data_IF_977626464325
#
_entry.id   IF_977626464325
#
_cell.length_a   1.000
_cell.length_b   1.000
_cell.length_c   1.000
_cell.angle_alpha   90.00
_cell.angle_beta   90.00
_cell.angle_gamma   90.00
#
_symmetry.space_group_name_H-M   'P 1'
#
loop_
_entity.id
_entity.type
_entity.pdbx_description
1 polymer ?
#
# COMPACT_ATOMS: atom_id res chain seq x y z
N UNK A 1 26.07 4.02 36.75
CA UNK A 1 25.88 5.91 36.94
C UNK A 1 24.24 5.65 36.97
N UNK A 2 23.77 6.18 38.19
CA UNK A 2 21.93 6.29 38.62
C UNK A 2 21.57 7.40 37.77
N UNK A 3 20.49 7.18 37.15
CA UNK A 3 19.93 8.44 37.12
C UNK A 3 19.12 9.37 37.92
N UNK A 4 19.22 10.80 38.08
CA UNK A 4 19.17 11.37 38.99
C UNK A 4 17.40 11.47 39.39
N UNK A 5 16.69 11.41 40.22
CA UNK A 5 15.37 11.90 40.10
C UNK A 5 15.57 13.36 40.29
N UNK A 6 14.38 13.92 39.30
CA UNK A 6 14.38 15.37 38.99
C UNK A 6 12.56 15.87 39.17
N UNK A 7 11.74 14.48 39.75
CA UNK A 7 10.57 14.87 40.09
C UNK A 7 10.34 16.02 40.41
N UNK A 8 11.11 16.42 42.17
CA UNK A 8 11.17 17.79 42.95
C UNK A 8 11.24 19.24 41.80
N UNK A 9 12.44 18.96 41.34
CA UNK A 9 12.75 19.98 40.39
C UNK A 9 11.97 20.47 39.85
N UNK A 10 11.32 19.89 38.91
CA UNK A 10 10.29 20.09 37.83
C UNK A 10 8.69 20.23 38.60
N UNK A 11 8.37 19.61 39.39
CA UNK A 11 7.31 20.11 40.04
C UNK A 11 7.29 21.62 40.75
N UNK A 12 8.61 22.12 41.21
CA UNK A 12 8.66 23.46 41.58
C UNK A 12 8.42 24.31 40.01
N UNK A 13 9.15 23.87 39.15
CA UNK A 13 9.04 24.42 37.73
C UNK A 13 8.06 25.29 37.50
N UNK A 14 7.16 23.92 37.32
CA UNK A 14 5.47 23.59 37.02
C UNK A 14 4.92 24.76 37.67
N UNK A 15 5.20 25.04 38.95
CA UNK A 15 4.70 25.80 40.11
C UNK A 15 4.95 27.55 39.90
N UNK A 16 6.15 27.83 39.69
CA UNK A 16 6.70 28.67 39.29
C UNK A 16 6.19 29.27 37.54
N UNK A 17 6.03 28.48 36.73
CA UNK A 17 5.14 28.48 35.59
C UNK A 17 3.75 28.89 35.52
N UNK A 18 2.91 28.38 36.80
CA UNK A 18 1.67 28.27 37.11
C UNK A 18 1.53 29.94 37.70
N UNK A 19 2.46 30.73 38.26
CA UNK A 19 2.48 32.27 38.81
C UNK A 19 2.58 32.54 37.94
N UNK A 20 3.01 32.50 36.66
CA UNK A 20 3.36 33.63 35.87
C UNK A 20 2.48 33.40 34.50
N UNK A 21 1.58 32.59 34.47
CA UNK A 21 0.36 32.15 33.58
C UNK A 21 -1.19 32.27 34.11
N UNK A 22 -2.05 32.88 33.33
CA UNK A 22 -3.22 32.53 33.64
C UNK A 22 -3.67 31.59 33.28
N UNK A 23 -4.70 30.74 33.47
CA UNK A 23 -5.76 29.40 32.79
C UNK A 23 -6.06 30.29 31.35
N UNK A 24 -6.17 30.93 30.87
CA UNK A 24 -6.23 31.62 29.78
C UNK A 24 -5.10 31.39 28.74
N UNK A 25 -4.22 31.57 29.21
CA UNK A 25 -3.01 31.67 28.67
C UNK A 25 -2.40 30.39 28.77
N UNK A 26 -2.65 29.44 29.45
CA UNK A 26 -2.81 27.88 29.31
C UNK A 26 -3.68 27.10 28.22
N UNK A 27 -4.64 27.42 27.97
CA UNK A 27 -5.88 27.02 27.69
C UNK A 27 -5.08 27.80 25.81
N UNK A 28 -5.22 28.95 25.74
CA UNK A 28 -4.64 29.56 24.22
C UNK A 28 -3.17 28.84 23.79
N UNK A 29 -2.05 28.40 24.43
CA UNK A 29 -1.35 27.34 24.73
C UNK A 29 -1.46 25.96 24.08
N UNK A 30 -2.75 25.35 24.21
CA UNK A 30 -2.98 23.84 24.14
C UNK A 30 -3.21 24.38 22.48
N UNK A 31 -3.69 25.38 22.16
CA UNK A 31 -4.24 25.65 20.73
C UNK A 31 -2.60 26.26 20.12
N UNK A 32 -1.80 26.18 20.23
CA UNK A 32 -0.72 27.20 19.89
C UNK A 32 -0.25 26.01 19.05
N UNK A 33 1.41 26.87 17.90
CA UNK A 33 1.49 26.12 16.63
C UNK A 33 2.74 24.97 17.40
N UNK A 34 3.30 25.71 18.69
CA UNK A 34 4.43 24.52 19.14
C UNK A 34 3.91 23.48 19.86
N UNK A 35 3.65 22.11 19.15
CA UNK A 35 3.21 20.77 19.66
C UNK A 35 4.34 20.59 21.40
N UNK A 36 5.16 21.10 21.39
CA UNK A 36 5.69 20.93 23.03
C UNK A 36 4.91 21.63 24.25
N UNK A 37 4.81 23.07 23.22
CA UNK A 37 4.16 23.82 24.95
C UNK A 37 2.67 23.43 24.49
N UNK A 38 2.01 23.40 23.56
CA UNK A 38 0.52 22.51 23.75
C UNK A 38 0.65 21.09 24.23
N UNK A 39 1.35 20.38 24.23
CA UNK A 39 1.27 19.51 24.78
C UNK A 39 1.43 19.29 26.77
N UNK A 40 2.52 20.28 26.55
CA UNK A 40 2.99 20.90 28.29
C UNK A 40 1.83 22.07 28.79
N UNK A 41 1.41 22.54 28.04
CA UNK A 41 0.06 23.14 28.59
C UNK A 41 -1.26 22.33 28.77
N UNK A 42 -1.36 21.43 28.19
CA UNK A 42 -2.73 20.55 27.98
C UNK A 42 -2.12 19.64 29.41
N UNK A 43 -1.18 19.22 29.71
CA UNK A 43 -0.82 18.38 30.43
C UNK A 43 -0.81 19.22 32.22
N UNK A 44 -0.14 20.09 32.36
CA UNK A 44 -0.52 21.30 32.81
C UNK A 44 -2.03 21.40 33.81
N UNK A 45 -2.91 21.69 32.84
CA UNK A 45 -4.13 22.18 32.68
C UNK A 45 -4.85 20.55 33.53
N UNK A 46 -4.50 19.35 32.85
CA UNK A 46 -5.35 18.24 33.57
C UNK A 46 -4.40 18.11 34.97
N UNK A 47 -3.12 18.02 34.94
CA UNK A 47 -2.19 17.86 36.17
C UNK A 47 -2.87 18.66 37.30
N UNK A 48 -2.97 19.83 37.21
CA UNK A 48 -3.37 20.74 38.40
C UNK A 48 -4.81 21.05 38.70
N UNK A 49 -5.62 20.40 37.59
CA UNK A 49 -7.38 20.68 37.64
C UNK A 49 -7.53 21.70 37.38
N UNK A 50 -7.13 22.51 36.22
CA UNK A 50 -7.09 23.99 36.12
C UNK A 50 -7.95 24.30 35.24
N UNK A 51 -9.23 25.23 35.26
CA UNK A 51 -10.10 25.52 33.90
C UNK A 51 -11.22 24.28 33.81
N UNK A 52 -12.05 24.59 32.65
CA UNK A 52 -12.75 23.64 32.38
C UNK A 52 -12.24 22.04 31.75
N UNK A 53 -12.57 20.77 32.06
CA UNK A 53 -12.04 19.66 31.51
C UNK A 53 -12.67 19.44 30.10
N UNK A 54 -14.11 19.78 29.79
CA UNK A 54 -14.63 19.68 28.84
C UNK A 54 -14.09 20.33 27.59
N UNK A 55 -13.65 21.49 27.93
CA UNK A 55 -13.15 23.16 27.00
C UNK A 55 -11.96 22.45 26.66
N UNK A 56 -10.90 21.95 27.60
CA UNK A 56 -9.04 21.64 26.95
C UNK A 56 -9.45 20.58 26.18
N UNK A 57 -10.08 19.41 26.51
CA UNK A 57 -9.87 18.07 26.32
C UNK A 57 -10.66 18.33 24.83
N UNK A 58 -11.81 19.43 24.44
CA UNK A 58 -12.24 19.55 23.57
C UNK A 58 -11.64 20.43 22.22
N UNK A 59 -10.37 21.42 22.91
CA UNK A 59 -9.63 22.16 22.08
C UNK A 59 -8.33 21.11 21.47
N UNK A 60 -7.86 20.29 22.55
CA UNK A 60 -7.19 19.25 22.25
C UNK A 60 -7.50 18.43 21.07
N UNK A 61 -8.24 17.81 20.92
CA UNK A 61 -8.91 16.92 20.00
C UNK A 61 -9.38 17.48 18.65
N UNK A 62 -9.46 18.92 18.41
CA UNK A 62 -9.50 19.66 17.65
C UNK A 62 -8.07 19.85 16.70
N UNK A 63 -6.72 19.12 17.68
CA UNK A 63 -5.58 19.98 16.79
C UNK A 63 -5.70 18.98 15.67
N UNK A 64 -4.75 19.69 14.62
CA UNK A 64 -4.77 18.93 13.15
C UNK A 64 -3.40 18.54 12.99
N UNK A 65 -2.34 19.11 13.83
CA UNK A 65 -0.95 18.76 13.81
C UNK A 65 -0.39 17.96 14.52
N UNK A 66 -0.78 17.38 15.92
CA UNK A 66 -0.24 16.38 16.68
C UNK A 66 -1.47 15.42 17.58
N UNK A 67 -1.08 14.30 16.29
CA UNK A 67 -2.21 13.10 17.09
C UNK A 67 -1.49 12.70 18.70
N UNK A 68 -0.62 13.03 19.48
CA UNK A 68 0.31 13.15 20.67
C UNK A 68 -0.84 13.59 21.53
N UNK A 69 -1.11 14.70 21.42
CA UNK A 69 -1.97 15.86 21.93
C UNK A 69 -3.62 14.83 21.68
N UNK A 70 -3.84 14.74 20.45
CA UNK A 70 -5.31 14.41 20.35
C UNK A 70 -5.40 12.84 20.99
N UNK A 71 -4.46 12.45 20.92
CA UNK A 71 -4.78 10.70 21.47
C UNK A 71 -4.89 11.07 23.09
N UNK A 72 -3.85 12.21 23.97
CA UNK A 72 -4.06 11.87 24.89
C UNK A 72 -5.62 12.52 25.38
N UNK A 73 -5.70 13.58 24.91
CA UNK A 73 -6.98 14.03 25.20
C UNK A 73 -8.15 12.93 24.77
N UNK A 74 -8.57 12.39 23.98
CA UNK A 74 -9.17 11.15 23.98
C UNK A 74 -9.08 10.15 25.09
N UNK A 75 -8.14 9.79 25.79
CA UNK A 75 -8.25 9.12 26.71
C UNK A 75 -9.14 9.97 28.10
N UNK A 76 -8.82 10.86 27.98
CA UNK A 76 -9.52 11.58 29.06
C UNK A 76 -10.79 11.94 28.72
N UNK A 77 -11.68 11.26 27.44
CA UNK A 77 -12.54 11.70 27.04
C UNK A 77 -13.92 10.49 28.59
N UNK A 78 -13.09 9.39 28.64
CA UNK A 78 -13.33 8.40 29.19
C UNK A 78 -13.78 8.87 31.04
N UNK A 79 -13.81 9.79 31.33
CA UNK A 79 -13.24 10.05 32.86
C UNK A 79 -14.27 11.56 32.86
N UNK A 80 -15.16 11.79 31.71
CA UNK A 80 -15.92 12.87 32.37
C UNK A 80 -17.18 12.53 31.96
N UNK A 81 -18.28 13.41 32.46
CA UNK A 81 -19.76 13.21 33.04
C UNK A 81 -20.10 12.34 31.17
N UNK A 82 -20.77 11.48 31.50
CA UNK A 82 -21.85 10.95 30.51
C UNK A 82 -21.84 11.71 29.51
N UNK A 83 -22.94 12.68 29.65
CA UNK A 83 -23.19 13.88 28.44
C UNK A 83 -22.02 14.42 27.87
N UNK A 84 -21.03 14.96 28.62
CA UNK A 84 -19.95 15.58 27.79
C UNK A 84 -19.08 14.57 27.31
N UNK A 85 -19.25 12.96 27.94
CA UNK A 85 -18.18 12.39 27.12
C UNK A 85 -18.82 11.76 25.43
N UNK A 86 -20.24 11.95 25.79
CA UNK A 86 -20.42 12.13 23.85
C UNK A 86 -20.60 12.90 22.93
N UNK A 87 -20.46 14.22 23.66
CA UNK A 87 -19.98 15.27 22.43
C UNK A 87 -18.54 15.35 22.52
N UNK A 88 -17.53 15.07 23.34
CA UNK A 88 -16.05 15.02 22.76
C UNK A 88 -15.81 13.83 22.16
N UNK A 89 -16.62 12.65 21.91
CA UNK A 89 -16.40 11.67 20.91
C UNK A 89 -16.97 12.43 19.91
N UNK A 90 -18.22 12.96 19.72
CA UNK A 90 -18.22 13.14 18.16
C UNK A 90 -17.36 14.55 18.03
N UNK A 91 -16.97 14.87 18.62
CA UNK A 91 -15.65 15.96 18.56
C UNK A 91 -14.48 15.24 17.80
N UNK A 92 -14.04 14.15 18.74
CA UNK A 92 -12.98 13.32 18.02
C UNK A 92 -13.44 12.92 16.95
N UNK A 93 -14.45 12.47 16.39
CA UNK A 93 -14.95 12.02 15.17
C UNK A 93 -14.44 13.29 14.05
N UNK A 94 -14.32 13.91 14.28
CA UNK A 94 -13.98 14.84 13.14
C UNK A 94 -12.60 15.25 13.09
N UNK A 95 -11.50 14.79 13.92
CA UNK A 95 -9.91 14.60 14.16
C UNK A 95 -9.61 13.95 12.55
N UNK A 96 -8.76 14.74 11.91
CA UNK A 96 -8.07 14.01 11.07
C UNK A 96 -7.16 13.17 11.11
N UNK A 97 -7.08 12.40 12.84
CA UNK A 97 -6.27 11.26 12.37
C UNK A 97 -7.60 10.33 12.76
N UNK A 98 -7.28 9.38 11.93
CA UNK A 98 -7.81 7.43 11.63
C UNK A 98 -8.10 6.89 13.10
N UNK A 99 -6.65 6.86 13.42
CA UNK A 99 -7.13 6.40 14.46
C UNK A 99 -7.87 7.06 16.32
N UNK A 100 -7.97 8.39 15.80
CA UNK A 100 -8.97 9.14 17.16
C UNK A 100 -10.31 9.19 16.42
N UNK A 101 -10.81 8.93 15.28
CA UNK A 101 -12.01 8.30 14.69
C UNK A 101 -11.97 7.02 15.22
N UNK A 102 -11.58 6.31 14.76
CA UNK A 102 -11.74 4.82 15.22
C UNK A 102 -12.07 4.68 16.76
N UNK A 103 -10.82 4.90 17.53
CA UNK A 103 -11.27 5.01 18.62
C UNK A 103 -12.22 5.74 19.35
N UNK A 104 -12.65 6.80 18.92
CA UNK A 104 -14.05 7.29 19.12
C UNK A 104 -14.97 7.20 18.94
N UNK A 105 -15.25 6.26 17.61
CA UNK A 105 -16.35 5.46 16.95
C UNK A 105 -16.75 4.20 17.89
N UNK A 106 -16.02 3.63 18.17
CA UNK A 106 -15.68 2.14 19.24
C UNK A 106 -16.42 2.80 20.40
N UNK A 107 -15.65 3.73 21.19
CA UNK A 107 -16.13 4.40 22.52
C UNK A 107 -18.16 5.11 22.24
N UNK A 108 -18.03 5.51 21.09
CA UNK A 108 -20.08 5.64 21.00
C UNK A 108 -20.54 4.61 20.79
N UNK A 109 -20.07 3.06 19.81
CA UNK A 109 -20.64 2.35 20.05
C UNK A 109 -20.83 1.91 21.39
N UNK A 110 -20.21 1.66 22.39
CA UNK A 110 -20.39 1.57 23.95
C UNK A 110 -21.34 2.04 24.51
N UNK A 111 -21.03 3.63 24.29
CA UNK A 111 -21.70 5.00 24.99
C UNK A 111 -23.48 4.18 25.53
N UNK A 112 -23.99 4.19 27.00
CA UNK A 112 -25.48 4.10 27.18
C UNK A 112 -25.84 5.71 26.98
N UNK A 113 -26.27 5.47 25.45
CA UNK A 113 -27.29 6.78 25.16
C UNK A 113 -28.13 6.42 23.81
N UNK A 114 -28.99 6.99 23.16
CA UNK A 114 -29.37 7.00 22.30
C UNK A 114 -29.17 8.27 21.17
N UNK A 115 -27.90 8.07 20.91
CA UNK A 115 -27.52 8.85 19.90
C UNK A 115 -28.19 7.78 18.53
N UNK A 116 -28.17 8.54 17.46
CA UNK A 116 -28.79 8.06 15.85
C UNK A 116 -27.59 7.04 15.54
N UNK A 117 -26.89 6.16 16.54
CA UNK A 117 -25.68 5.35 15.98
C UNK A 117 -25.84 4.56 14.35
N UNK A 118 -26.54 4.86 13.86
CA UNK A 118 -27.52 4.08 12.47
C UNK A 118 -26.65 5.79 11.72
N UNK A 119 -27.28 6.76 11.83
CA UNK A 119 -26.49 7.64 10.92
C UNK A 119 -25.17 8.01 11.50
N UNK A 120 -24.78 7.88 11.93
CA UNK A 120 -23.26 8.21 12.55
C UNK A 120 -22.39 7.21 11.61
N UNK A 121 -22.91 5.79 11.43
CA UNK A 121 -22.24 4.55 11.33
C UNK A 121 -22.12 4.87 9.67
N UNK A 122 -23.70 5.32 8.99
CA UNK A 122 -23.71 5.38 7.65
C UNK A 122 -22.81 6.53 6.80
N UNK A 123 -22.72 7.89 7.55
CA UNK A 123 -21.52 8.77 7.48
C UNK A 123 -20.65 8.14 7.56
N UNK A 124 -19.93 7.06 8.61
CA UNK A 124 -18.78 6.76 8.58
C UNK A 124 -18.35 5.75 7.33
N UNK A 125 -19.26 5.62 6.72
CA UNK A 125 -19.09 4.42 5.85
C UNK A 125 -17.85 4.44 4.72
N UNK A 126 -17.80 5.86 4.53
CA UNK A 126 -17.20 6.59 3.39
C UNK A 126 -15.92 6.81 3.75
N UNK A 127 -15.31 6.86 5.08
CA UNK A 127 -13.93 7.23 6.18
C UNK A 127 -12.93 7.03 5.19
N UNK A 128 -12.27 7.81 5.37
CA UNK A 128 -10.46 7.73 4.56
C UNK A 128 -10.07 6.09 5.14
N UNK A 129 -9.92 6.16 6.71
CA UNK A 129 -9.21 4.96 7.28
C UNK A 129 -10.37 3.66 7.03
N UNK A 130 -9.53 2.80 6.68
CA UNK A 130 -10.22 1.33 6.77
C UNK A 130 -10.73 1.01 7.96
N UNK A 131 -10.37 1.17 9.44
CA UNK A 131 -10.93 0.82 10.46
C UNK A 131 -11.93 1.35 10.86
N UNK A 132 -12.19 2.50 10.39
CA UNK A 132 -13.50 3.15 10.67
C UNK A 132 -14.67 2.66 9.91
N UNK A 133 -14.43 2.15 8.69
CA UNK A 133 -15.36 1.72 7.74
C UNK A 133 -15.83 0.31 8.27
N UNK A 134 -14.91 -0.50 8.66
CA UNK A 134 -15.13 -1.56 9.45
C UNK A 134 -16.12 -1.61 10.92
N UNK A 135 -15.91 -0.56 11.60
CA UNK A 135 -16.50 -0.40 12.66
C UNK A 135 -17.87 0.09 12.47
N UNK A 136 -18.45 0.77 11.11
CA UNK A 136 -19.54 1.32 10.76
C UNK A 136 -20.54 0.17 9.98
N UNK A 137 -19.20 -0.30 9.39
CA UNK A 137 -20.06 -1.62 9.08
C UNK A 137 -20.25 -2.62 10.04
N UNK A 138 -20.03 -3.27 10.82
CA UNK A 138 -20.13 -4.00 12.08
C UNK A 138 -21.31 -3.43 12.70
N UNK A 139 -21.37 -1.89 13.49
CA UNK A 139 -22.42 -1.83 14.05
C UNK A 139 -23.79 -1.67 12.94
N UNK A 140 -23.49 -1.10 11.67
CA UNK A 140 -25.03 -1.23 10.88
C UNK A 140 -25.65 -3.03 10.75
N UNK A 141 -24.56 -3.75 10.54
CA UNK A 141 -24.69 -5.25 10.64
C UNK A 141 -25.69 -5.96 11.71
N UNK A 142 -25.35 -5.04 13.08
CA UNK A 142 -25.82 -5.57 14.69
C UNK A 142 -27.05 -4.83 14.10
N UNK A 143 -27.83 -4.03 13.57
CA UNK A 143 -28.66 -3.27 13.29
C UNK A 143 -29.75 -4.38 12.17
N UNK A 144 -28.87 -5.07 11.74
CA UNK A 144 -30.07 -6.02 10.62
C UNK A 144 -29.85 -5.71 9.11
N UNK A 145 -28.99 -4.07 9.09
CA UNK A 145 -28.88 -3.72 7.51
C UNK A 145 -27.62 -4.17 6.62
N UNK A 146 -28.57 -4.41 5.51
CA UNK A 146 -27.49 -4.70 4.20
C UNK A 146 -26.86 -3.60 4.02
N UNK A 147 -25.29 -3.39 4.28
CA UNK A 147 -24.77 -2.64 4.69
C UNK A 147 -23.85 -2.08 2.36
N UNK A 148 -24.19 -3.45 1.88
CA UNK A 148 -24.01 -3.40 0.28
C UNK A 148 -25.09 -2.42 -0.24
N UNK A 149 -26.22 -2.68 0.08
CA UNK A 149 -27.01 -1.57 -0.56
C UNK A 149 -26.89 -0.33 -0.49
N UNK A 150 -26.05 0.73 0.36
CA UNK A 150 -25.27 1.98 0.11
C UNK A 150 -24.04 1.39 -0.65
N UNK A 151 -23.65 1.01 -0.71
CA UNK A 151 -22.41 0.81 -1.32
C UNK A 151 -22.71 0.49 -3.08
N UNK A 152 -23.25 -0.09 -3.26
CA UNK A 152 -23.85 -0.25 -4.57
C UNK A 152 -25.00 0.96 -5.03
N UNK A 153 -25.41 1.70 -4.40
CA UNK A 153 -26.42 2.74 -4.71
C UNK A 153 -25.25 3.91 -5.00
N UNK A 154 -24.28 4.05 -4.49
CA UNK A 154 -22.78 4.64 -4.56
C UNK A 154 -22.23 4.63 -6.00
N UNK A 155 -22.32 3.33 -6.28
CA UNK A 155 -21.42 3.02 -7.77
C UNK A 155 -22.49 3.00 -8.59
N UNK A 156 -23.65 2.97 -8.38
CA UNK A 156 -24.55 3.25 -9.43
C UNK A 156 -24.75 4.89 -9.88
N UNK A 157 -24.79 5.92 -8.69
CA UNK A 157 -24.82 7.29 -9.34
C UNK A 157 -23.83 7.76 -9.95
N UNK A 158 -23.55 8.30 -10.96
CA UNK A 158 -22.99 9.14 -11.76
C UNK A 158 -22.05 10.65 -11.38
N UNK A 159 -23.35 10.99 -9.97
CA UNK A 159 -21.96 12.07 -9.49
C UNK A 159 -21.74 11.66 -8.22
N UNK A 160 -21.49 10.30 -7.84
CA UNK A 160 -20.21 10.10 -7.09
C UNK A 160 -18.92 10.17 -7.45
N UNK A 161 -18.64 11.02 -6.70
CA UNK A 161 -16.94 11.21 -6.69
C UNK A 161 -15.57 9.91 -6.42
N UNK A 162 -14.34 10.20 -7.17
CA UNK A 162 -13.63 9.24 -7.35
C UNK A 162 -13.18 8.53 -6.11
N UNK A 163 -13.38 9.45 -5.03
CA UNK A 163 -12.69 8.71 -3.50
C UNK A 163 -13.92 7.68 -3.25
N UNK A 164 -15.20 8.34 -3.64
CA UNK A 164 -16.47 7.11 -2.68
C UNK A 164 -16.84 6.53 -4.02
N UNK A 165 -16.34 6.39 -4.94
CA UNK A 165 -16.49 4.80 -5.81
C UNK A 165 -15.24 4.12 -5.02
N UNK A 166 -13.84 4.66 -4.84
CA UNK A 166 -12.71 3.64 -4.18
C UNK A 166 -13.15 3.11 -3.33
N UNK A 167 -13.89 3.59 -2.41
CA UNK A 167 -14.02 3.28 -0.79
C UNK A 167 -15.08 2.27 -1.48
N UNK A 168 -16.08 2.67 -2.40
CA UNK A 168 -16.99 1.71 -2.16
C UNK A 168 -16.64 0.09 -2.73
N UNK A 169 -16.01 0.44 -3.99
CA UNK A 169 -15.65 -0.82 -4.14
C UNK A 169 -14.46 -1.62 -3.37
N UNK A 170 -13.96 -1.04 -2.75
CA UNK A 170 -12.88 -1.71 -1.41
C UNK A 170 -13.68 -2.58 -0.42
N UNK A 171 -14.63 -2.15 0.28
CA UNK A 171 -15.22 -2.08 0.97
C UNK A 171 -16.40 -3.34 0.34
N UNK A 172 -16.99 -3.32 -0.29
CA UNK A 172 -17.87 -4.57 -1.39
C UNK A 172 -17.06 -6.02 -1.35
N UNK A 173 -15.34 -5.50 -1.81
CA UNK A 173 -14.43 -6.43 -2.19
C UNK A 173 -14.20 -6.88 -0.78
N UNK A 174 -14.70 -6.29 0.32
CA UNK A 174 -13.94 -6.49 1.66
C UNK A 174 -14.99 -7.66 2.39
N UNK A 175 -16.47 -7.20 2.04
CA UNK A 175 -17.49 -8.11 2.70
C UNK A 175 -17.75 -9.17 1.78
N UNK A 176 -16.81 -9.98 0.79
CA UNK A 176 -16.79 -10.68 -0.28
C UNK A 176 -17.86 -11.65 -0.43
N UNK A 177 -18.91 -10.73 -0.70
CA UNK A 177 -20.37 -11.24 -1.30
C UNK A 177 -20.22 -11.49 -2.51
N UNK A 178 -20.35 -12.74 -3.61
CA UNK A 178 -20.18 -13.14 -4.79
C UNK A 178 -20.75 -12.16 -5.71
N UNK A 179 -22.51 -11.50 -5.36
CA UNK A 179 -23.24 -11.11 -5.82
C UNK A 179 -22.40 -9.57 -6.54
N UNK A 180 -21.97 -9.33 -5.36
CA UNK A 180 -21.13 -8.05 -5.79
C UNK A 180 -19.97 -8.09 -7.31
N UNK A 181 -19.56 -9.09 -7.77
CA UNK A 181 -18.29 -9.78 -8.26
C UNK A 181 -18.59 -9.07 -9.56
N UNK A 182 -19.79 -8.94 -10.68
CA UNK A 182 -20.18 -8.39 -11.59
C UNK A 182 -20.12 -7.06 -11.63
N UNK A 183 -20.65 -6.23 -10.44
CA UNK A 183 -20.55 -5.05 -10.53
C UNK A 183 -19.75 -4.46 -9.96
N UNK A 184 -18.15 -5.11 -9.22
CA UNK A 184 -17.14 -4.79 -9.47
C UNK A 184 -16.26 -4.77 -10.43
N UNK A 185 -16.35 -5.62 -11.21
CA UNK A 185 -15.86 -6.08 -12.54
C UNK A 185 -15.78 -4.73 -13.74
N UNK A 186 -17.45 -4.61 -13.84
CA UNK A 186 -17.89 -3.47 -14.37
C UNK A 186 -16.45 -2.25 -14.42
N UNK A 187 -16.01 -1.99 -12.93
CA UNK A 187 -15.59 -0.95 -12.90
C UNK A 187 -14.03 -1.36 -13.62
N UNK A 188 -13.41 -2.60 -13.70
CA UNK A 188 -11.98 -2.44 -13.93
C UNK A 188 -11.94 -1.86 -15.72
N UNK A 189 -13.17 -1.22 -15.89
CA UNK A 189 -12.73 -0.61 -17.43
C UNK A 189 -12.76 0.57 -16.97
N UNK A 190 -12.61 1.48 -15.86
CA UNK A 190 -12.62 2.15 -15.65
C UNK A 190 -12.07 3.59 -16.74
N UNK A 191 -12.04 4.49 -16.92
CA UNK A 191 -11.00 5.62 -17.64
C UNK A 191 -10.12 5.66 -16.60
N UNK A 192 -10.39 6.32 -15.59
CA UNK A 192 -9.42 6.37 -14.40
C UNK A 192 -8.54 5.25 -13.56
N UNK A 193 -7.55 5.68 -13.59
CA UNK A 193 -6.13 4.22 -13.06
C UNK A 193 -6.59 3.79 -11.96
N UNK A 194 -6.81 4.86 -10.73
CA UNK A 194 -7.39 4.31 -9.28
C UNK A 194 -8.47 3.95 -8.54
N UNK A 195 -9.51 3.78 -9.86
CA UNK A 195 -11.10 3.25 -9.91
C UNK A 195 -10.12 1.27 -10.46
N UNK A 196 -9.97 1.74 -11.43
CA UNK A 196 -9.54 0.34 -11.69
C UNK A 196 -8.34 -0.83 -10.96
N UNK A 197 -7.63 0.16 -10.22
CA UNK A 197 -7.10 -0.80 -8.95
C UNK A 197 -7.32 -0.98 -7.70
N UNK A 198 -8.68 -0.22 -7.66
CA UNK A 198 -9.59 -0.26 -6.53
C UNK A 198 -10.89 -1.77 -6.64
N UNK A 199 -11.00 -1.73 -8.32
CA UNK A 199 -12.28 -2.80 -8.78
C UNK A 199 -11.28 -4.22 -8.52
N UNK A 200 -9.64 -4.04 -9.30
CA UNK A 200 -9.29 -5.23 -9.51
C UNK A 200 -8.44 -6.14 -7.72
N UNK A 201 -7.70 -5.12 -6.66
CA UNK A 201 -8.20 -5.28 -5.30
C UNK A 201 -10.04 -6.06 -4.71
N UNK A 202 -10.88 -5.33 -5.13
CA UNK A 202 -11.93 -5.37 -4.80
C UNK A 202 -12.36 -7.32 -5.06
N UNK A 203 -11.69 -7.39 -6.56
CA UNK A 203 -12.64 -8.45 -7.40
C UNK A 203 -11.33 -9.65 -6.69
N UNK A 204 -10.60 -9.16 -6.54
CA UNK A 204 -9.08 -10.49 -5.58
C UNK A 204 -9.37 -11.00 -4.54
N UNK A 205 -10.25 -9.98 -3.65
CA UNK A 205 -10.87 -10.82 -2.17
C UNK A 205 -12.19 -10.99 -2.11
N UNK A 206 -13.13 -10.59 -3.12
CA UNK A 206 -14.05 -11.48 -3.72
C UNK A 206 -13.96 -13.10 -4.20
N UNK A 207 -13.27 -13.12 -5.14
CA UNK A 207 -12.74 -14.31 -5.60
C UNK A 207 -11.13 -14.81 -5.97
N UNK A 208 -10.36 -14.93 -4.73
CA UNK A 208 -9.06 -15.28 -4.47
C UNK A 208 -8.96 -16.16 -5.53
N UNK A 209 -9.43 -17.01 -5.97
CA UNK A 209 -8.78 -18.22 -6.89
C UNK A 209 -8.65 -17.39 -8.57
N UNK A 210 -9.41 -16.81 -8.47
CA UNK A 210 -9.29 -15.31 -10.07
C UNK A 210 -7.77 -14.37 -10.08
N UNK A 211 -6.65 -14.92 -9.01
CA UNK A 211 -5.37 -14.13 -9.00
C UNK A 211 -4.65 -13.99 -10.30
N UNK A 212 -4.35 -15.06 -11.22
CA UNK A 212 -3.85 -15.28 -12.39
C UNK A 212 -4.67 -14.65 -13.23
N UNK A 213 -5.09 -14.04 -13.67
CA UNK A 213 -6.27 -13.81 -15.04
C UNK A 213 -6.23 -12.04 -14.13
N UNK A 214 -6.62 -12.07 -12.98
CA UNK A 214 -6.18 -10.21 -12.17
C UNK A 214 -4.73 -10.07 -12.33
N UNK A 215 -3.99 -10.83 -12.42
CA UNK A 215 -2.58 -10.62 -13.10
C UNK A 215 -2.24 -10.37 -13.94
N UNK A 216 -2.44 -11.19 -14.82
CA UNK A 216 -2.25 -11.32 -16.38
C UNK A 216 -3.06 -9.61 -16.88
N UNK A 217 -4.16 -9.34 -16.03
CA UNK A 217 -5.06 -8.27 -17.07
C UNK A 217 -4.27 -6.64 -16.23
N UNK A 218 -4.30 -7.09 -14.97
CA UNK A 218 -3.04 -5.85 -14.38
C UNK A 218 -1.93 -5.75 -15.02
N UNK A 219 -1.08 -6.61 -15.23
CA UNK A 219 0.01 -6.81 -16.30
C UNK A 219 0.15 -5.90 -17.97
N UNK A 220 -1.29 -5.95 -18.11
CA UNK A 220 -1.30 -5.77 -19.77
C UNK A 220 -1.99 -4.51 -19.59
N UNK A 221 -2.30 -3.68 -18.19
CA UNK A 221 -2.62 -2.30 -18.36
C UNK A 221 -1.43 -1.26 -18.06
N UNK A 222 -1.89 -0.15 -19.06
CA UNK A 222 -0.84 1.37 -18.85
C UNK A 222 -0.36 1.76 -17.75
N UNK A 223 -1.26 2.09 -16.42
CA UNK A 223 -0.89 2.72 -16.01
C UNK A 223 0.28 2.05 -15.10
N UNK A 224 1.51 2.61 -14.59
CA UNK A 224 2.30 2.71 -13.05
C UNK A 224 1.24 1.60 -12.02
N UNK A 225 0.90 2.09 -11.43
CA UNK A 225 0.26 1.59 -10.60
C UNK A 225 -0.64 0.52 -10.37
N UNK A 226 -0.85 -0.35 -11.88
CA UNK A 226 -1.52 -1.04 -12.53
C UNK A 226 -0.18 -2.40 -12.21
N UNK A 227 0.74 -1.62 -12.73
CA UNK A 227 1.84 -2.86 -13.51
C UNK A 227 2.44 -3.41 -12.14
N UNK A 228 2.72 -2.08 -10.97
CA UNK A 228 2.92 -2.29 -9.82
C UNK A 228 1.96 -3.65 -9.34
N UNK A 229 0.85 -3.36 -9.22
CA UNK A 229 -0.18 -4.81 -8.40
C UNK A 229 0.16 -5.76 -9.28
N UNK A 230 -0.03 -5.71 -10.25
CA UNK A 230 0.66 -7.33 -11.24
C UNK A 230 1.89 -8.16 -10.47
N UNK A 231 3.05 -6.83 -10.33
CA UNK A 231 4.52 -7.29 -9.90
C UNK A 231 3.53 -8.21 -8.29
N UNK A 232 3.35 -7.24 -7.32
CA UNK A 232 2.86 -7.86 -6.00
C UNK A 232 2.41 -8.81 -5.89
N UNK A 233 1.18 -8.90 -6.52
CA UNK A 233 0.38 -10.87 -6.99
C UNK A 233 1.69 -11.55 -7.63
N UNK A 234 2.15 -11.44 -8.59
CA UNK A 234 3.01 -12.77 -8.84
C UNK A 234 3.82 -12.57 -7.35
N UNK A 235 4.99 -11.82 -7.22
CA UNK A 235 5.58 -11.90 -6.34
C UNK A 235 5.42 -12.49 -4.95
N UNK A 236 4.53 -11.80 -4.22
CA UNK A 236 4.38 -11.89 -2.91
C UNK A 236 2.91 -12.96 -2.15
N UNK A 237 1.41 -13.33 -4.02
CA UNK A 237 0.57 -13.82 -3.72
C UNK A 237 0.39 -15.05 -4.50
N UNK A 238 1.18 -15.62 -5.11
CA UNK A 238 1.70 -16.73 -5.78
C UNK A 238 0.68 -16.56 -7.10
N UNK A 239 0.22 -15.05 -7.41
CA UNK A 239 -0.14 -15.09 -9.01
C UNK A 239 0.81 -15.73 -9.51
N UNK A 240 0.73 -16.57 -11.18
CA UNK A 240 1.34 -16.95 -11.66
C UNK A 240 0.84 -16.74 -13.24
N UNK A 241 1.60 -15.71 -14.06
CA UNK A 241 1.34 -15.76 -15.55
C UNK A 241 2.57 -16.24 -16.36
N UNK A 242 1.58 -16.71 -17.47
CA UNK A 242 2.93 -17.75 -18.51
C UNK A 242 3.58 -16.64 -19.06
N UNK A 243 4.41 -16.67 -18.53
CA UNK A 243 5.75 -15.74 -19.90
C UNK A 243 4.97 -15.88 -21.40
N UNK A 244 4.81 -16.89 -21.92
CA UNK A 244 4.75 -16.96 -23.18
C UNK A 244 3.36 -15.68 -23.29
N UNK A 245 2.49 -15.06 -22.41
CA UNK A 245 1.26 -14.91 -22.86
C UNK A 245 1.96 -13.31 -22.59
N UNK A 246 2.60 -13.08 -21.39
CA UNK A 246 3.00 -11.81 -21.02
C UNK A 246 4.20 -11.54 -21.61
N UNK A 247 4.95 -12.11 -22.46
CA UNK A 247 6.19 -10.93 -24.03
C UNK A 247 5.69 -10.20 -24.40
N UNK A 248 4.44 -10.96 -25.12
CA UNK A 248 3.93 -10.55 -26.52
C UNK A 248 3.09 -9.02 -26.05
N UNK A 249 2.50 -9.07 -24.60
CA UNK A 249 2.19 -8.02 -24.17
C UNK A 249 2.84 -6.67 -23.97
N UNK A 250 3.68 -7.11 -23.34
CA UNK A 250 4.90 -6.35 -22.72
C UNK A 250 5.91 -5.62 -23.77
N UNK A 251 6.46 -6.43 -24.66
CA UNK A 251 6.96 -6.13 -26.19
C UNK A 251 6.28 -5.04 -26.79
N UNK A 252 4.76 -5.08 -27.24
CA UNK A 252 4.44 -4.56 -28.01
C UNK A 252 4.07 -3.01 -27.51
N UNK A 253 4.11 -3.05 -25.88
CA UNK A 253 4.36 -1.65 -25.39
C UNK A 253 5.73 -1.41 -25.07
N UNK A 254 6.65 -1.92 -25.53
CA UNK A 254 8.29 -1.39 -25.34
C UNK A 254 8.56 -1.47 -24.01
N UNK A 255 7.82 -1.85 -22.84
CA UNK A 255 8.11 -2.28 -21.52
C UNK A 255 8.93 -3.16 -21.43
N UNK A 256 9.93 -2.73 -21.77
CA UNK A 256 11.50 -4.24 -21.84
C UNK A 256 12.09 -4.27 -20.05
N UNK A 257 12.09 -3.19 -19.25
CA UNK A 257 12.06 -3.44 -18.06
C UNK A 257 11.00 -3.97 -17.29
N UNK A 258 9.98 -4.29 -17.23
CA UNK A 258 9.02 -4.98 -16.84
C UNK A 258 9.20 -6.27 -17.22
N UNK A 259 9.34 -6.43 -18.61
CA UNK A 259 9.96 -8.12 -19.21
C UNK A 259 11.26 -8.72 -18.48
N UNK A 260 12.09 -7.88 -18.19
CA UNK A 260 13.07 -8.28 -17.38
C UNK A 260 12.58 -8.98 -16.25
N UNK A 261 12.09 -8.07 -15.50
CA UNK A 261 11.85 -8.20 -14.10
C UNK A 261 11.02 -9.27 -13.87
N UNK A 262 10.33 -9.53 -14.71
CA UNK A 262 9.09 -11.31 -14.98
C UNK A 262 9.92 -11.93 -15.04
N UNK A 263 10.59 -12.11 -16.16
CA UNK A 263 11.56 -12.77 -16.30
C UNK A 263 12.72 -13.61 -15.20
N UNK A 264 13.47 -12.55 -14.55
CA UNK A 264 14.79 -12.77 -13.39
C UNK A 264 13.70 -13.75 -12.28
N UNK A 265 12.41 -14.30 -12.27
CA UNK A 265 11.78 -15.37 -11.43
C UNK A 265 12.31 -16.64 -12.11
N UNK A 266 12.91 -16.94 -13.16
CA UNK A 266 12.99 -17.96 -13.87
C UNK A 266 14.66 -17.83 -14.61
N UNK A 267 15.42 -18.76 -13.75
CA UNK A 267 16.67 -18.62 -14.36
C UNK A 267 16.72 -18.38 -15.97
N UNK A 268 16.36 -19.50 -16.65
CA UNK A 268 16.91 -19.76 -18.12
C UNK A 268 15.90 -18.68 -19.11
N UNK A 269 14.55 -18.26 -18.09
CA UNK A 269 13.56 -16.99 -18.89
C UNK A 269 14.57 -15.97 -18.94
N UNK A 270 15.38 -15.66 -17.64
CA UNK A 270 15.89 -14.63 -17.51
C UNK A 270 17.34 -14.58 -18.63
N UNK A 271 17.69 -14.93 -18.83
CA UNK A 271 19.09 -14.99 -19.82
C UNK A 271 18.50 -15.34 -21.07
N UNK A 272 17.41 -15.85 -21.22
CA UNK A 272 16.83 -16.03 -23.22
C UNK A 272 16.55 -14.31 -23.31
N UNK A 273 15.78 -13.91 -21.86
CA UNK A 273 14.74 -12.88 -22.53
C UNK A 273 16.85 -11.76 -22.31
N UNK A 274 17.26 -11.34 -21.44
CA UNK A 274 18.79 -10.53 -21.76
C UNK A 274 18.94 -10.90 -23.33
N UNK A 275 19.20 -12.04 -23.68
CA UNK A 275 19.97 -12.46 -24.88
C UNK A 275 18.67 -11.92 -26.33
N UNK A 276 17.97 -12.15 -26.18
CA UNK A 276 16.43 -11.78 -27.12
C UNK A 276 16.25 -10.30 -27.41
N UNK A 277 16.53 -9.38 -26.09
CA UNK A 277 16.70 -7.97 -25.98
C UNK A 277 18.38 -7.33 -26.51
N UNK A 278 19.09 -7.88 -26.40
CA UNK A 278 20.30 -7.74 -26.93
C UNK A 278 20.56 -8.12 -28.44
N UNK A 279 19.46 -9.25 -29.16
CA UNK A 279 19.87 -9.05 -30.58
C UNK A 279 19.06 -8.19 -31.22
N UNK A 280 17.83 -7.78 -30.50
CA UNK A 280 16.54 -7.11 -30.80
C UNK A 280 17.28 -5.71 -31.76
N UNK A 281 18.29 -5.28 -30.89
CA UNK A 281 19.03 -3.29 -30.89
C UNK A 281 17.81 -2.36 -31.21
N UNK A 282 16.43 -2.51 -30.34
CA UNK A 282 15.43 -1.79 -30.73
C UNK A 282 15.38 -0.38 -30.48
N UNK A 283 15.13 0.34 -31.32
CA UNK A 283 15.17 1.92 -30.97
C UNK A 283 14.82 2.78 -29.67
N UNK A 284 14.15 2.02 -28.97
CA UNK A 284 14.12 2.03 -27.48
C UNK A 284 14.16 1.01 -26.63
N UNK A 285 14.60 -0.05 -27.07
CA UNK A 285 15.07 -1.08 -25.92
C UNK A 285 16.28 -0.58 -24.89
N UNK A 286 16.61 -1.28 -23.50
CA UNK A 286 17.20 -0.36 -22.39
C UNK A 286 18.36 -0.14 -22.54
N UNK A 287 19.39 0.26 -22.09
CA UNK A 287 20.77 0.84 -22.23
C UNK A 287 21.62 -0.63 -22.40
N UNK A 288 22.24 -0.51 -23.25
CA UNK A 288 23.40 -1.78 -23.03
C UNK A 288 24.00 -1.97 -21.56
N UNK A 289 24.45 -0.61 -20.57
CA UNK A 289 24.67 -0.64 -19.26
C UNK A 289 23.53 -1.68 -18.17
N UNK A 290 22.53 -1.49 -19.00
CA UNK A 290 20.96 -1.98 -17.99
C UNK A 290 21.37 -3.60 -18.22
N UNK A 291 21.63 -3.75 -19.44
CA UNK A 291 21.28 -5.33 -19.78
C UNK A 291 22.96 -6.12 -19.79
N UNK A 292 23.95 -5.18 -19.25
CA UNK A 292 24.88 -5.93 -18.70
C UNK A 292 24.67 -5.81 -17.35
N UNK A 293 24.45 -4.73 -16.63
CA UNK A 293 24.07 -5.05 -15.34
C UNK A 293 23.03 -6.23 -15.00
N UNK A 294 22.18 -6.64 -15.52
CA UNK A 294 21.27 -7.94 -15.35
C UNK A 294 21.50 -9.03 -15.81
N UNK A 295 22.52 -9.04 -16.65
CA UNK A 295 23.63 -10.06 -17.03
C UNK A 295 24.59 -10.44 -16.37
N UNK A 296 25.41 -9.68 -15.66
CA UNK A 296 26.25 -9.48 -14.20
C UNK A 296 25.35 -10.42 -12.78
N UNK A 297 24.08 -9.43 -12.79
CA UNK A 297 23.01 -10.04 -11.65
C UNK A 297 22.63 -11.48 -12.17
N UNK A 298 22.60 -12.09 -13.24
CA UNK A 298 22.19 -13.39 -13.60
C UNK A 298 22.99 -13.86 -13.22
N UNK A 299 24.46 -13.98 -13.68
CA UNK A 299 26.19 -14.89 -13.47
C UNK A 299 26.03 -15.01 -12.03
N UNK A 300 26.25 -13.85 -11.24
CA UNK A 300 26.09 -14.04 -9.85
C UNK A 300 24.85 -15.12 -9.02
N UNK A 301 23.53 -15.05 -9.45
CA UNK A 301 22.85 -15.80 -9.01
C UNK A 301 22.83 -17.39 -10.20
N UNK A 302 23.31 -17.66 -10.85
CA UNK A 302 23.20 -19.11 -11.92
C UNK A 302 23.24 -20.25 -11.04
N UNK A 303 24.18 -20.43 -9.81
CA UNK A 303 24.56 -21.28 -9.23
C UNK A 303 23.78 -21.56 -8.11
N UNK A 304 22.45 -20.72 -7.94
CA UNK A 304 21.25 -20.41 -6.79
C UNK A 304 20.28 -21.59 -7.19
N UNK A 305 20.26 -21.07 -8.67
CA UNK A 305 18.66 -21.27 -9.27
C UNK A 305 19.04 -22.89 -10.01
N UNK A 306 18.63 -23.85 -9.67
CA UNK A 306 18.25 -24.84 -10.32
C UNK A 306 17.09 -25.29 -11.07
N UNK A 307 17.52 -25.94 -12.21
CA UNK A 307 16.23 -25.68 -13.71
C UNK A 307 16.99 -26.23 -14.34
N UNK A 308 16.44 -26.82 -15.55
CA UNK A 308 16.73 -26.53 -16.99
C UNK A 308 16.14 -25.69 -17.62
N UNK A 309 17.16 -25.32 -19.24
CA UNK A 309 16.03 -24.58 -20.03
C UNK A 309 15.55 -25.78 -21.27
N UNK A 310 13.99 -24.93 -21.41
CA UNK A 310 12.89 -25.35 -22.13
C UNK A 310 13.48 -25.50 -23.36
N UNK A 311 12.71 -25.50 -23.94
CA UNK A 311 13.35 -26.30 -25.97
C UNK A 311 13.40 -24.95 -26.44
N UNK A 312 12.36 -23.81 -26.18
CA UNK A 312 12.77 -22.23 -27.09
C UNK A 312 13.94 -21.87 -26.69
N UNK A 313 14.09 -21.85 -25.03
CA UNK A 313 15.38 -21.37 -24.31
C UNK A 313 16.82 -21.80 -25.04
N UNK A 314 16.61 -23.27 -24.95
CA UNK A 314 17.70 -24.16 -25.58
C UNK A 314 17.90 -23.47 -27.17
N UNK A 315 16.86 -23.60 -27.77
CA UNK A 315 16.92 -23.14 -28.91
C UNK A 315 17.78 -21.70 -29.41
N UNK A 316 17.20 -20.96 -28.64
CA UNK A 316 17.75 -19.25 -28.81
C UNK A 316 18.93 -18.78 -27.90
N UNK A 317 19.47 -19.82 -27.28
CA UNK A 317 20.43 -19.87 -26.33
C UNK A 317 21.99 -20.46 -27.32
N UNK A 318 21.67 -21.58 -27.97
CA UNK A 318 22.40 -22.46 -28.59
C UNK A 318 22.48 -21.54 -29.91
N UNK A 319 22.06 -20.49 -30.99
CA UNK A 319 22.29 -19.81 -31.52
C UNK A 319 23.93 -19.18 -31.16
N UNK A 320 24.42 -18.87 -32.63
CA UNK A 320 25.75 -18.03 -32.19
C UNK A 320 25.55 -16.66 -31.70
N UNK A 321 24.58 -16.08 -32.58
CA UNK A 321 24.93 -14.99 -32.53
C UNK A 321 23.95 -14.50 -30.98
N UNK A 322 23.29 -15.33 -30.28
CA UNK A 322 23.04 -15.08 -29.13
C UNK A 322 23.65 -14.93 -27.82
N UNK A 323 24.43 -15.78 -28.19
CA UNK A 323 25.83 -16.18 -27.24
C UNK A 323 26.74 -14.98 -27.61
N UNK A 324 26.53 -14.43 -29.15
CA UNK A 324 27.79 -13.40 -29.09
C UNK A 324 27.14 -12.00 -28.78
N UNK A 325 25.89 -12.01 -28.85
CA UNK A 325 25.12 -10.65 -27.99
C UNK A 325 25.40 -10.57 -26.62
N UNK A 326 25.66 -11.78 -25.87
CA UNK A 326 25.37 -11.91 -24.22
C UNK A 326 27.18 -11.37 -24.11
N UNK A 327 28.04 -11.98 -24.79
CA UNK A 327 29.10 -11.77 -24.70
C UNK A 327 29.74 -10.37 -24.71
N UNK A 328 29.24 -10.06 -25.46
CA UNK A 328 29.35 -8.20 -25.91
C UNK A 328 28.64 -7.38 -24.71
N UNK A 329 28.09 -7.98 -24.06
CA UNK A 329 27.35 -6.97 -22.98
C UNK A 329 28.46 -7.00 -21.93
N UNK A 330 29.53 -8.35 -21.36
CA UNK A 330 30.82 -8.44 -20.89
C UNK A 330 31.59 -7.56 -21.28
N UNK A 331 32.92 -6.48 -20.70
CA UNK A 331 33.52 -5.98 -20.94
C UNK A 331 34.55 -6.62 -20.67
N UNK A 332 36.02 -5.80 -21.03
CA UNK A 332 37.21 -6.49 -21.03
C UNK A 332 37.51 -6.57 -19.61
N UNK A 333 37.02 -5.91 -18.67
CA UNK A 333 37.49 -6.07 -16.98
C UNK A 333 36.31 -7.43 -16.23
N UNK A 334 35.49 -8.00 -17.23
CA UNK A 334 34.37 -9.21 -16.84
C UNK A 334 34.99 -10.52 -17.42
N UNK A 335 36.32 -10.40 -17.16
CA UNK A 335 36.90 -11.64 -18.46
C UNK A 335 36.81 -12.90 -16.88
N UNK A 336 36.71 -13.09 -16.03
CA UNK A 336 36.02 -13.66 -15.17
C UNK A 336 34.37 -14.18 -15.26
N UNK A 337 33.45 -13.27 -15.41
CA UNK A 337 32.35 -13.48 -15.61
C UNK A 337 32.01 -13.90 -16.86
N UNK A 338 32.63 -13.52 -18.13
CA UNK A 338 32.72 -14.40 -19.35
C UNK A 338 32.91 -16.02 -19.01
N UNK A 339 34.01 -16.36 -18.38
CA UNK A 339 34.67 -17.49 -18.22
C UNK A 339 33.04 -18.41 -17.49
N UNK A 340 32.28 -17.72 -16.50
CA UNK A 340 31.78 -18.12 -16.05
C UNK A 340 30.05 -18.33 -16.98
N UNK A 341 29.88 -17.66 -17.47
CA UNK A 341 28.66 -17.85 -18.16
C UNK A 341 28.87 -18.63 -19.50
N UNK A 342 30.38 -18.79 -19.65
CA UNK A 342 30.42 -19.89 -20.75
C UNK A 342 30.61 -21.02 -20.37
N UNK A 343 31.05 -21.39 -18.70
CA UNK A 343 30.87 -22.88 -18.30
C UNK A 343 29.56 -22.95 -17.97
N UNK A 344 28.32 -22.11 -17.56
CA UNK A 344 27.23 -22.49 -17.16
C UNK A 344 26.14 -23.27 -18.66
N UNK A 345 26.68 -22.35 -19.96
CA UNK A 345 26.08 -22.36 -21.06
C UNK A 345 26.75 -23.71 -21.50
N UNK A 346 28.22 -24.27 -21.55
CA UNK A 346 28.63 -25.18 -21.27
C UNK A 346 28.09 -26.92 -20.89
N UNK A 347 27.86 -26.27 -19.36
CA UNK A 347 27.44 -27.31 -18.75
C UNK A 347 25.63 -27.91 -18.63
N UNK A 348 25.26 -26.97 -19.46
CA UNK A 348 23.64 -27.55 -20.00
C UNK A 348 23.25 -27.63 -21.18
N UNK A 349 25.10 -27.45 -22.37
CA UNK A 349 24.46 -28.47 -23.92
C UNK A 349 24.19 -27.06 -24.84
N UNK A 350 24.24 -26.09 -24.14
CA UNK A 350 23.73 -24.88 -24.89
C UNK A 350 25.18 -24.58 -25.58
N UNK A 351 25.28 -25.75 -27.04
CA UNK A 351 26.73 -25.15 -27.13
C UNK A 351 26.32 -24.67 -29.08
N UNK A 352 27.24 -23.49 -29.61
CA UNK A 352 26.49 -23.53 -31.12
C UNK A 352 27.10 -24.74 -31.64
N UNK A 353 26.14 -25.02 -32.56
CA UNK A 353 26.11 -25.72 -33.85
C UNK A 353 26.87 -25.89 -34.70
N UNK A 354 27.88 -26.22 -35.07
CA UNK A 354 29.19 -26.20 -35.98
C UNK A 354 28.38 -25.45 -37.16
N UNK A 355 28.71 -24.18 -37.61
CA UNK A 355 27.73 -23.93 -38.99
C UNK A 355 28.80 -25.00 -40.01
N UNK A 356 28.33 -25.45 -40.75
CA UNK A 356 28.92 -26.10 -41.85
C UNK A 356 29.39 -25.81 -42.75
N UNK A 357 30.64 -25.15 -42.93
CA UNK A 357 31.42 -24.43 -43.70
C UNK A 357 31.24 -25.33 -45.18
N UNK A 358 30.86 -23.96 -46.29
CA UNK A 358 30.58 -24.20 -47.42
C UNK A 358 31.59 -23.18 -48.15
#
# INVERSE_FOLDING_TARGET
MSRSDHADWLQHFERTVLELLSVQDLLDGVCGKNVHVARSCFYMLHQYGLGDRAQYIGMALATRGDTVLATQALRLCASTAPDVQTALYLKAMLSPFGRIRTSALLSLTQAPGGQDMRALALASLLDAQASVRYLAVACLQTMGEDVRISYRAILANPASNTQAIRVSLLSLGSLRAPEDLELIRAFTQSKLPSVRLAAYNAWLKAAPSDKDAIALQAAGDVAPGMQKFACQMVSRQGAFIPFATLRPLLEARGEHYLLLRYASGSKWQWLATIAHLALAHAPHGPPQTYLDHELLRWIRDAHRITGEPNGQQHDLLSQERAQAALRALLTVHDEQYSTLLTHELALHQLTPAKTPQH
#
